data_IF_504707180439
#
_entry.id   IF_504707180439
#
_cell.length_a   1.000
_cell.length_b   1.000
_cell.length_c   1.000
_cell.angle_alpha   90.00
_cell.angle_beta   90.00
_cell.angle_gamma   90.00
#
_symmetry.space_group_name_H-M   'P 1'
#
loop_
_entity.id
_entity.type
_entity.pdbx_description
1 polymer ?
#
# COMPACT_ATOMS: atom_id res chain seq x y z
N UNK A 1 -13.13 4.30 9.09
CA UNK A 1 -12.20 3.76 8.73
C UNK A 1 -11.30 4.36 7.59
N UNK A 2 -10.19 4.13 7.18
CA UNK A 2 -9.11 4.85 6.17
C UNK A 2 -9.21 4.35 4.75
N UNK A 3 -9.09 5.25 3.81
CA UNK A 3 -9.20 4.51 2.76
C UNK A 3 -7.86 4.48 2.54
N UNK A 4 -8.19 2.55 2.13
CA UNK A 4 -6.81 2.13 1.71
C UNK A 4 -6.68 1.70 0.24
N UNK A 5 -5.50 2.12 -0.83
CA UNK A 5 -5.05 1.85 -1.37
C UNK A 5 -3.98 1.07 -1.90
N UNK A 6 -3.55 0.23 -2.55
CA UNK A 6 -2.50 -0.19 -2.91
C UNK A 6 -2.44 -0.96 -4.62
N UNK A 7 -1.17 -0.76 -5.11
CA UNK A 7 -0.43 -1.28 -6.67
C UNK A 7 0.00 -2.08 -6.71
N UNK A 8 -0.09 -2.94 -7.49
CA UNK A 8 0.15 -4.44 -6.84
C UNK A 8 0.35 -4.54 -8.74
N UNK A 9 1.54 -6.08 -8.67
CA UNK A 9 1.77 -6.67 -9.68
C UNK A 9 1.11 -8.25 -10.01
N UNK A 10 1.06 -8.55 -10.21
CA UNK A 10 0.61 -10.25 -10.76
C UNK A 10 1.66 -11.13 -9.57
N UNK A 11 2.66 -11.10 -10.03
CA UNK A 11 3.88 -11.72 -9.87
C UNK A 11 4.63 -11.27 -9.03
N UNK A 12 4.20 -10.98 -7.82
CA UNK A 12 4.92 -9.69 -6.76
C UNK A 12 4.64 -10.34 -5.55
N UNK A 13 5.85 -11.37 -4.97
CA UNK A 13 5.82 -11.51 -3.33
C UNK A 13 5.70 -10.65 -2.59
N UNK A 14 6.30 -9.26 -2.42
CA UNK A 14 6.07 -8.66 -1.79
C UNK A 14 4.29 -8.08 -1.87
N UNK A 15 4.02 -7.91 -3.15
CA UNK A 15 2.06 -7.56 -3.17
C UNK A 15 1.50 -8.51 -2.42
N UNK A 16 2.04 -9.93 -2.05
CA UNK A 16 0.94 -10.64 -1.34
C UNK A 16 1.51 -10.64 -0.41
N UNK A 17 2.27 -10.75 0.41
CA UNK A 17 2.75 -10.48 1.84
C UNK A 17 1.77 -8.99 2.33
N UNK A 18 1.89 -8.34 1.69
CA UNK A 18 1.68 -7.04 2.14
C UNK A 18 -0.25 -7.05 2.06
N UNK A 19 -0.76 -7.24 0.88
CA UNK A 19 -2.28 -8.11 1.45
C UNK A 19 -2.76 -8.58 2.02
N UNK A 20 -1.61 -9.93 2.48
CA UNK A 20 -2.09 -10.79 3.33
C UNK A 20 -1.76 -10.10 4.95
N UNK A 21 -1.10 -9.11 4.95
CA UNK A 21 -1.17 -8.00 6.38
C UNK A 21 -2.29 -7.56 6.59
N UNK A 22 -3.03 -6.09 5.12
CA UNK A 22 -3.87 -5.95 5.02
C UNK A 22 -5.27 -7.04 5.59
N UNK A 23 -4.91 -7.96 5.01
CA UNK A 23 -6.34 -8.80 5.19
C UNK A 23 -6.46 -9.66 6.25
N UNK A 24 -5.42 -9.82 7.26
CA UNK A 24 -5.67 -10.00 8.78
C UNK A 24 -5.60 -8.97 9.27
N UNK A 25 -5.45 -7.98 8.85
CA UNK A 25 -6.28 -6.14 9.72
C UNK A 25 -7.58 -5.86 9.53
N UNK A 26 -8.35 -6.89 8.86
CA UNK A 26 -10.00 -6.77 8.63
C UNK A 26 -9.74 -5.60 7.65
N UNK A 27 -9.25 -5.07 6.92
CA UNK A 27 -9.55 -3.97 6.43
C UNK A 27 -9.97 -4.04 4.53
N UNK A 28 -10.62 -3.12 4.22
CA UNK A 28 -10.74 -2.88 2.73
C UNK A 28 -10.21 -2.52 1.77
N UNK A 29 -9.07 -2.40 0.85
CA UNK A 29 -8.61 -2.05 0.36
C UNK A 29 -9.14 -1.94 -1.46
N UNK A 30 -8.45 -0.58 -1.72
CA UNK A 30 -8.76 -1.00 -2.91
C UNK A 30 -7.34 -1.06 -4.13
N UNK A 31 -6.94 -2.35 -4.94
CA UNK A 31 -6.39 -3.14 -5.34
C UNK A 31 -6.19 -2.66 -6.77
N UNK A 32 -5.01 -1.91 -7.25
CA UNK A 32 -4.84 -1.46 -8.62
C UNK A 32 -3.24 -2.08 -8.81
N UNK A 33 -3.91 -3.71 -9.76
CA UNK A 33 -2.96 -4.17 -10.50
C UNK A 33 -2.67 -3.78 -11.95
N UNK A 34 -1.36 -3.51 -11.68
CA UNK A 34 -0.53 -2.35 -12.88
C UNK A 34 -0.14 -2.66 -13.90
N UNK A 35 0.11 -4.42 -14.49
CA UNK A 35 0.60 -5.32 -15.33
C UNK A 35 0.97 -5.20 -16.31
N UNK A 36 1.94 -4.75 -16.63
CA UNK A 36 1.74 -4.26 -18.11
C UNK A 36 1.35 -2.49 -18.62
N UNK A 37 1.06 -1.83 -17.67
CA UNK A 37 0.34 -0.67 -17.95
C UNK A 37 0.97 0.26 -17.41
N UNK A 38 2.21 0.92 -18.10
CA UNK A 38 3.18 1.96 -17.57
C UNK A 38 2.47 3.14 -17.39
N UNK A 39 1.62 3.69 -18.20
CA UNK A 39 0.94 4.90 -17.62
C UNK A 39 0.43 4.73 -16.38
N UNK A 40 -0.09 4.28 -15.78
CA UNK A 40 -0.79 4.04 -14.31
C UNK A 40 0.30 3.74 -13.49
N UNK A 41 1.60 3.25 -13.77
CA UNK A 41 3.14 2.56 -12.96
C UNK A 41 3.73 4.78 -13.06
N UNK A 42 3.61 5.20 -14.03
CA UNK A 42 4.19 6.65 -13.92
C UNK A 42 3.26 7.15 -12.85
N UNK A 43 1.91 7.31 -13.01
CA UNK A 43 1.07 7.87 -12.16
C UNK A 43 1.29 7.43 -10.61
N UNK A 44 1.76 6.00 -10.94
CA UNK A 44 1.75 6.07 -9.29
C UNK A 44 3.34 6.26 -8.90
N UNK A 45 4.22 6.07 -9.82
CA UNK A 45 5.54 6.80 -9.06
C UNK A 45 5.34 8.44 -8.72
N UNK A 46 4.84 8.92 -9.57
CA UNK A 46 4.37 10.23 -9.46
C UNK A 46 3.79 10.18 -7.55
N UNK A 47 2.80 9.65 -8.01
CA UNK A 47 2.11 9.96 -6.45
C UNK A 47 2.82 8.89 -5.44
N UNK A 48 3.67 8.56 -5.22
CA UNK A 48 5.09 7.99 -4.62
C UNK A 48 6.13 8.34 -4.27
N UNK A 49 6.01 10.06 -4.63
CA UNK A 49 6.85 10.17 -4.27
C UNK A 49 8.65 9.99 -5.31
N UNK A 50 8.36 9.72 -6.31
CA UNK A 50 9.46 8.78 -7.19
C UNK A 50 9.76 7.85 -7.07
N UNK A 51 9.36 6.82 -6.63
CA UNK A 51 9.38 5.49 -6.37
C UNK A 51 8.87 4.60 -6.69
N UNK A 52 9.39 3.40 -7.57
CA UNK A 52 8.21 3.06 -8.66
C UNK A 52 8.45 1.33 -8.74
N UNK A 53 8.81 1.23 -7.41
CA UNK A 53 8.80 -0.54 -7.10
C UNK A 53 7.25 -0.73 -6.54
N UNK A 54 7.32 -2.01 -6.33
CA UNK A 54 5.66 -2.44 -5.85
C UNK A 54 6.04 -3.57 -5.07
N UNK A 55 5.01 -3.46 -3.67
CA UNK A 55 3.78 -2.59 -4.50
C UNK A 55 4.28 -1.35 -3.57
N UNK A 56 3.15 -0.84 -3.74
CA UNK A 56 3.44 0.83 -2.92
C UNK A 56 2.09 1.01 -2.20
N UNK A 57 1.30 1.40 -1.50
CA UNK A 57 0.05 1.36 -0.03
C UNK A 57 -0.06 3.07 0.08
N UNK A 58 -1.21 3.37 -0.45
CA UNK A 58 -1.87 4.64 0.27
C UNK A 58 -2.88 4.45 1.39
N UNK A 59 -2.31 5.16 2.52
CA UNK A 59 -3.95 5.12 3.48
C UNK A 59 -4.47 6.79 3.58
N UNK A 60 -5.70 6.62 3.02
CA UNK A 60 -6.23 8.30 2.91
C UNK A 60 -5.48 9.63 2.01
N UNK A 61 -4.91 8.73 0.82
CA UNK A 61 -3.90 9.60 0.14
C UNK A 61 -3.01 9.85 0.81
N UNK A 62 -2.11 9.37 1.84
CA UNK A 62 -0.49 9.52 2.08
C UNK A 62 -0.05 8.57 1.59
N UNK A 63 0.87 8.53 1.44
CA UNK A 63 2.15 7.33 1.24
C UNK A 63 2.84 6.96 2.15
N UNK A 64 2.62 5.63 2.21
CA UNK A 64 3.16 4.53 3.11
C UNK A 64 4.26 4.00 2.72
N UNK A 65 4.09 3.78 1.68
CA UNK A 65 5.30 3.13 0.37
C UNK A 65 5.15 1.56 0.78
N UNK A 66 5.93 0.71 0.50
CA UNK A 66 6.16 -0.69 0.29
C UNK A 66 5.89 -1.13 1.29
N UNK A 67 6.22 -2.78 1.04
CA UNK A 67 5.98 -3.95 2.01
C UNK A 67 6.79 -3.73 3.15
N UNK A 68 8.21 -3.19 3.30
CA UNK A 68 8.78 -3.31 4.22
C UNK A 68 8.35 -1.89 5.08
N UNK A 69 7.95 -0.89 4.49
CA UNK A 69 7.72 0.13 5.08
C UNK A 69 5.71 -0.22 5.98
N UNK A 70 4.93 -0.99 5.06
CA UNK A 70 4.08 -1.27 5.93
C UNK A 70 4.44 -2.39 7.36
N UNK A 71 5.30 -2.99 7.19
CA UNK A 71 5.72 -3.89 8.15
C UNK A 71 6.30 -3.63 9.16
N UNK A 72 7.10 -2.09 9.00
CA UNK A 72 7.53 -1.46 9.80
C UNK A 72 6.59 -0.58 10.65
N UNK A 73 5.42 -0.09 10.33
CA UNK A 73 4.87 0.31 10.52
C UNK A 73 3.85 -0.47 12.27
N UNK A 74 3.80 -1.73 11.37
CA UNK A 74 3.27 -3.15 12.45
C UNK A 74 3.69 -3.40 13.50
N UNK A 75 5.12 -3.54 12.78
CA UNK A 75 6.12 -3.59 14.21
C UNK A 75 6.37 -2.65 15.28
N UNK A 76 5.79 -0.84 14.87
CA UNK A 76 5.55 -0.30 15.70
C UNK A 76 4.28 -0.03 16.01
N UNK A 77 3.63 -0.44 16.53
CA UNK A 77 2.34 -0.55 16.46
C UNK A 77 1.93 0.42 16.15
N UNK A 78 1.55 1.17 15.03
CA UNK A 78 1.27 2.29 14.28
C UNK A 78 0.65 2.21 13.23
N UNK A 79 -0.04 0.80 12.80
CA UNK A 79 -0.26 0.54 11.57
C UNK A 79 -2.00 0.74 11.89
N UNK A 80 -2.20 -0.24 13.00
CA UNK A 80 -3.61 -0.48 13.55
C UNK A 80 -4.38 1.23 13.43
N UNK A 81 -3.87 2.24 14.31
CA UNK A 81 -4.24 3.86 13.81
C UNK A 81 -4.79 4.02 12.59
N UNK A 82 -3.47 3.90 11.62
CA UNK A 82 -4.04 4.80 10.08
C UNK A 82 -4.77 3.72 9.60
N UNK A 83 -4.99 2.59 9.51
CA UNK A 83 -5.78 1.87 8.82
C UNK A 83 -7.52 2.45 9.63
N UNK A 84 -7.34 3.07 11.21
CA UNK A 84 -8.54 3.28 11.83
C UNK A 84 -8.98 4.55 11.06
N UNK A 85 -8.17 4.82 10.68
CA UNK A 85 -8.08 6.31 10.62
C UNK A 85 -8.18 7.70 11.75
N UNK A 86 -7.30 7.35 12.91
CA UNK A 86 -7.33 8.00 13.88
C UNK A 86 -5.74 8.18 13.82
N UNK A 87 -5.06 8.23 12.94
CA UNK A 87 -3.74 8.90 12.35
C UNK A 87 -3.87 10.78 12.30
N UNK A 88 -3.22 11.34 13.09
CA UNK A 88 -3.56 12.84 12.97
C UNK A 88 -2.81 13.28 12.62
#
# INVERSE_FOLDING_TARGET
>A
MAAVEIYTWSLCPFCIRAKGLLDMKGVQYTEYCIDGDEEARDKMTQRANGRSSLPQIFVDDRHIGGCDDLYALESQNKLDSLLEGNAA
#
